data_IF_474235453108
#
_entry.id   IF_474235453108
#
_cell.length_a   1.000
_cell.length_b   1.000
_cell.length_c   1.000
_cell.angle_alpha   90.00
_cell.angle_beta   90.00
_cell.angle_gamma   90.00
#
_symmetry.space_group_name_H-M   'P 1'
#
loop_
_entity.id
_entity.type
_entity.pdbx_description
1 polymer ?
#
# COMPACT_ATOMS: atom_id res chain seq x y z
N UNK A 1 21.63 22.30 43.02
CA UNK A 1 20.50 21.61 41.87
C UNK A 1 21.26 20.93 40.77
N UNK A 2 21.48 19.48 41.15
CA UNK A 2 21.95 18.81 39.99
C UNK A 2 20.82 18.85 38.47
N UNK A 3 20.86 19.44 38.10
CA UNK A 3 19.55 18.85 36.53
C UNK A 3 20.58 17.62 36.08
N UNK A 4 19.35 16.67 36.45
CA UNK A 4 19.37 15.67 35.97
C UNK A 4 19.26 15.45 34.41
N UNK A 5 20.03 15.91 33.61
CA UNK A 5 19.98 15.59 31.79
C UNK A 5 19.26 14.27 31.64
N UNK A 6 18.02 14.72 31.05
CA UNK A 6 17.09 13.83 30.43
C UNK A 6 18.07 12.83 29.31
N UNK A 7 17.88 11.79 29.90
CA UNK A 7 19.03 10.81 28.93
C UNK A 7 17.69 11.01 27.61
N UNK A 8 17.83 11.75 26.51
CA UNK A 8 17.68 11.72 25.67
C UNK A 8 17.58 10.58 25.08
N UNK A 9 16.36 9.36 24.92
CA UNK A 9 15.78 7.82 24.48
C UNK A 9 16.14 8.21 23.04
N UNK A 10 16.46 8.73 22.66
CA UNK A 10 16.66 9.54 20.73
C UNK A 10 17.33 7.71 20.13
N UNK A 11 16.77 6.53 20.39
CA UNK A 11 17.52 5.30 19.79
C UNK A 11 16.02 4.77 19.86
N UNK A 12 15.04 5.05 19.11
CA UNK A 12 14.04 4.26 19.25
C UNK A 12 13.84 3.36 17.57
N UNK A 13 14.66 4.00 16.53
CA UNK A 13 14.37 3.59 15.50
C UNK A 13 15.58 3.12 14.72
N UNK A 14 16.53 2.06 13.97
CA UNK A 14 17.31 1.48 13.40
C UNK A 14 16.96 2.22 12.12
N UNK A 15 17.49 3.68 11.28
CA UNK A 15 17.49 3.73 10.34
C UNK A 15 18.49 3.01 9.13
N UNK A 16 18.52 2.03 8.98
CA UNK A 16 18.83 1.29 8.07
C UNK A 16 17.84 0.32 8.05
N UNK A 17 17.55 -0.69 9.36
CA UNK A 17 16.05 -1.35 8.92
C UNK A 17 14.83 -0.63 8.31
N UNK A 18 14.43 0.73 9.25
CA UNK A 18 13.37 1.47 8.61
C UNK A 18 13.24 1.67 6.86
N UNK A 19 14.51 2.19 6.96
CA UNK A 19 14.70 2.33 5.11
C UNK A 19 14.83 1.10 4.66
N UNK A 20 15.21 0.16 4.60
CA UNK A 20 14.90 -1.21 4.14
C UNK A 20 13.53 -1.64 3.72
N UNK A 21 12.55 -2.08 5.01
CA UNK A 21 11.64 -2.02 5.20
C UNK A 21 10.67 -0.73 4.53
N UNK A 22 10.59 0.03 3.90
CA UNK A 22 10.13 1.18 3.58
C UNK A 22 10.31 1.09 1.83
N UNK A 23 11.68 0.30 1.70
CA UNK A 23 12.01 0.11 0.26
C UNK A 23 10.94 -1.12 0.14
N UNK A 24 11.38 -2.15 0.51
CA UNK A 24 10.41 -3.45 -0.15
C UNK A 24 8.85 -3.07 0.40
N UNK A 25 8.54 -2.17 1.40
CA UNK A 25 7.01 -2.63 1.03
C UNK A 25 7.04 -1.54 -0.12
N UNK A 26 7.60 -0.14 -0.78
CA UNK A 26 7.64 0.02 -1.81
C UNK A 26 7.11 -0.53 -3.10
N UNK A 27 8.39 -1.94 -3.14
CA UNK A 27 8.35 -2.63 -4.29
C UNK A 27 7.53 -3.51 -4.19
N UNK A 28 6.95 -4.25 -3.06
CA UNK A 28 5.77 -4.71 -2.79
C UNK A 28 4.48 -4.40 -3.25
N UNK A 29 4.20 -3.25 -2.50
CA UNK A 29 3.01 -2.52 -3.47
C UNK A 29 3.04 -2.52 -5.06
N UNK A 30 3.93 -2.26 -5.66
CA UNK A 30 3.85 -2.56 -6.88
C UNK A 30 3.44 -3.90 -7.56
N UNK A 31 4.33 -5.00 -7.03
CA UNK A 31 4.35 -6.63 -7.07
C UNK A 31 2.73 -6.61 -6.80
N UNK A 32 2.58 -6.81 -5.37
CA UNK A 32 0.73 -6.72 -5.17
C UNK A 32 -0.03 -6.31 -6.11
N UNK A 33 0.07 -5.10 -6.37
CA UNK A 33 -0.82 -4.52 -7.33
C UNK A 33 -0.83 -5.29 -9.14
N UNK A 34 0.27 -5.66 -9.30
CA UNK A 34 0.66 -6.00 -10.58
C UNK A 34 0.20 -7.51 -10.67
N UNK A 35 -0.04 -8.20 -9.69
CA UNK A 35 -0.14 -9.23 -9.59
C UNK A 35 -2.09 -9.38 -8.95
N UNK A 36 -2.72 -8.41 -9.41
CA UNK A 36 -4.45 -8.46 -8.89
C UNK A 36 -4.80 -7.63 -10.06
N UNK A 37 -4.42 -6.88 -10.96
CA UNK A 37 -4.28 -6.46 -12.08
C UNK A 37 -4.65 -7.56 -13.06
N UNK A 38 -3.23 -7.94 -13.20
CA UNK A 38 -2.82 -9.35 -14.02
C UNK A 38 -3.96 -10.47 -13.83
N UNK A 39 -4.41 -10.93 -12.21
CA UNK A 39 -5.14 -11.76 -12.55
C UNK A 39 -6.90 -10.95 -12.78
N UNK A 40 -7.52 -9.86 -12.46
CA UNK A 40 -8.60 -9.15 -12.77
C UNK A 40 -8.19 -9.39 -14.50
N UNK A 41 -7.43 -8.70 -15.02
CA UNK A 41 -6.86 -8.97 -16.90
C UNK A 41 -7.42 -10.13 -16.82
N UNK A 42 -6.87 -11.22 -16.58
CA UNK A 42 -7.53 -12.93 -17.26
C UNK A 42 -8.90 -13.21 -17.40
N UNK A 43 -8.72 -12.61 -16.08
CA UNK A 43 -10.24 -12.94 -15.49
C UNK A 43 -11.55 -12.26 -16.58
N UNK A 44 -11.47 -11.05 -16.72
CA UNK A 44 -11.92 -9.79 -18.14
C UNK A 44 -12.17 -10.62 -19.10
N UNK A 45 -10.92 -11.14 -19.67
CA UNK A 45 -10.58 -11.94 -20.93
C UNK A 45 -11.51 -13.55 -20.83
N UNK A 46 -11.47 -14.18 -19.91
CA UNK A 46 -12.25 -15.15 -19.77
C UNK A 46 -13.67 -15.29 -20.02
N UNK A 47 -13.95 -13.81 -19.13
CA UNK A 47 -15.73 -13.46 -19.19
C UNK A 47 -15.59 -12.69 -20.72
N UNK A 48 -15.00 -11.96 -21.47
CA UNK A 48 -14.85 -11.92 -22.86
C UNK A 48 -15.41 -12.99 -23.72
N UNK A 49 -14.29 -14.02 -23.64
CA UNK A 49 -14.51 -15.01 -24.38
C UNK A 49 -15.81 -15.81 -24.22
N UNK A 50 -16.36 -16.10 -22.86
CA UNK A 50 -17.51 -17.04 -22.61
C UNK A 50 -18.56 -16.12 -23.03
N UNK A 51 -18.51 -14.93 -23.45
CA UNK A 51 -19.84 -14.01 -23.81
C UNK A 51 -19.86 -14.26 -25.67
N UNK A 52 -18.50 -13.94 -25.80
CA UNK A 52 -18.65 -14.23 -27.42
C UNK A 52 -19.13 -15.75 -27.85
N UNK A 53 -18.93 -16.75 -27.21
CA UNK A 53 -18.76 -18.23 -27.36
C UNK A 53 -20.85 -18.50 -26.95
N UNK A 54 -21.55 -17.66 -26.74
CA UNK A 54 -22.49 -17.90 -26.72
C UNK A 54 -23.45 -18.29 -24.79
N UNK A 55 -22.46 -18.79 -24.29
CA UNK A 55 -22.29 -19.12 -22.99
C UNK A 55 -23.88 -18.63 -22.35
N UNK A 56 -23.14 -17.10 -22.09
CA UNK A 56 -24.24 -16.24 -21.59
C UNK A 56 -25.67 -16.11 -21.78
N UNK A 57 -25.74 -15.90 -23.12
CA UNK A 57 -26.90 -16.10 -23.48
C UNK A 57 -28.27 -17.26 -24.00
N UNK A 58 -28.25 -17.52 -22.92
CA UNK A 58 -29.90 -18.33 -22.18
C UNK A 58 -31.41 -17.48 -22.88
N UNK A 59 -31.91 -18.24 -23.39
CA UNK A 59 -33.31 -17.49 -23.90
C UNK A 59 -34.13 -17.29 -22.29
N UNK A 60 -34.47 -16.08 -22.60
CA UNK A 60 -34.85 -15.44 -21.02
C UNK A 60 -34.00 -14.34 -20.20
N UNK A 61 -32.83 -14.44 -19.96
CA UNK A 61 -31.84 -13.59 -19.61
C UNK A 61 -32.18 -12.36 -19.87
N UNK A 62 -32.24 -11.64 -18.99
CA UNK A 62 -32.41 -9.83 -18.86
C UNK A 62 -30.84 -9.23 -19.56
N UNK A 63 -30.77 -8.37 -19.75
CA UNK A 63 -29.34 -7.21 -19.89
C UNK A 63 -29.14 -6.86 -18.46
N UNK A 64 -29.86 -6.61 -17.23
CA UNK A 64 -29.74 -6.74 -16.22
C UNK A 64 -29.25 -7.91 -15.35
N UNK A 65 -29.70 -9.31 -15.74
CA UNK A 65 -28.66 -10.48 -15.25
C UNK A 65 -27.45 -10.50 -16.01
N UNK A 66 -27.18 -10.47 -17.13
CA UNK A 66 -25.63 -9.80 -17.57
C UNK A 66 -24.99 -8.75 -17.17
N UNK A 67 -25.35 -7.56 -16.67
CA UNK A 67 -24.53 -6.36 -15.72
C UNK A 67 -24.32 -7.19 -14.51
N UNK A 68 -25.23 -7.64 -13.96
CA UNK A 68 -25.01 -9.01 -12.53
C UNK A 68 -23.47 -9.63 -12.32
N UNK A 69 -23.40 -10.25 -13.95
CA UNK A 69 -22.14 -11.39 -14.09
C UNK A 69 -21.04 -11.01 -14.31
N UNK A 70 -21.22 -9.11 -14.70
CA UNK A 70 -20.07 -8.30 -14.62
C UNK A 70 -19.31 -8.02 -13.57
N UNK A 71 -20.36 -7.43 -12.25
CA UNK A 71 -20.31 -7.03 -11.07
C UNK A 71 -18.91 -7.37 -10.44
N UNK A 72 -18.50 -8.74 -10.56
CA UNK A 72 -17.56 -9.73 -9.81
C UNK A 72 -16.05 -8.86 -10.12
N UNK A 73 -16.04 -9.17 -11.56
CA UNK A 73 -14.87 -8.86 -12.00
C UNK A 73 -13.89 -7.46 -12.08
N UNK A 74 -14.89 -6.48 -11.80
CA UNK A 74 -14.74 -5.34 -11.47
C UNK A 74 -14.27 -4.65 -9.56
N UNK A 75 -14.54 -5.59 -9.17
CA UNK A 75 -14.69 -5.90 -7.44
C UNK A 75 -13.31 -6.62 -7.13
N UNK A 76 -13.02 -7.62 -8.27
CA UNK A 76 -11.91 -8.17 -8.38
C UNK A 76 -10.71 -7.64 -7.94
N UNK A 77 -10.66 -6.61 -8.85
CA UNK A 77 -9.33 -5.74 -8.81
C UNK A 77 -9.36 -4.72 -7.09
N UNK A 78 -10.25 -4.81 -6.59
CA UNK A 78 -10.40 -3.80 -5.48
C UNK A 78 -9.24 -3.96 -4.15
N UNK A 79 -9.06 -5.17 -4.19
CA UNK A 79 -8.36 -5.62 -2.85
C UNK A 79 -6.70 -5.55 -3.48
N UNK A 80 -6.23 -5.83 -4.42
CA UNK A 80 -5.17 -5.07 -5.22
C UNK A 80 -4.85 -3.60 -5.05
N UNK A 81 -6.04 -2.69 -5.15
CA UNK A 81 -5.81 -1.45 -4.93
C UNK A 81 -5.88 -1.01 -3.45
N UNK A 82 -6.77 -1.83 -2.49
CA UNK A 82 -6.54 -1.32 -1.25
C UNK A 82 -5.27 -1.93 -0.34
N UNK A 83 -4.64 -3.05 -1.12
CA UNK A 83 -3.18 -2.84 -0.54
C UNK A 83 -2.00 -2.46 -1.04
N UNK A 84 -2.12 -2.07 -1.95
CA UNK A 84 -1.25 -0.86 -2.74
C UNK A 84 -1.00 0.37 -2.01
N UNK A 85 -2.40 0.71 -1.53
CA UNK A 85 -2.15 2.08 -0.80
C UNK A 85 -2.05 1.54 0.56
N UNK A 86 -2.27 0.98 1.25
CA UNK A 86 -1.90 0.15 2.21
C UNK A 86 -0.31 0.30 2.67
N UNK A 87 0.43 -0.42 1.63
CA UNK A 87 1.86 -0.71 1.85
C UNK A 87 2.18 0.75 1.02
N UNK A 88 1.77 1.25 0.27
CA UNK A 88 2.32 3.01 -0.52
C UNK A 88 2.34 3.63 1.50
N UNK A 89 1.45 3.40 2.41
CA UNK A 89 0.88 4.44 3.08
C UNK A 89 1.96 4.06 4.46
N UNK A 90 2.26 2.82 4.72
CA UNK A 90 3.37 2.28 5.60
C UNK A 90 4.97 2.72 4.69
N UNK A 91 4.85 3.00 4.07
CA UNK A 91 6.33 2.89 3.05
C UNK A 91 6.13 4.91 3.61
N UNK A 92 4.96 5.61 3.67
CA UNK A 92 5.60 7.25 3.24
C UNK A 92 5.50 7.05 5.29
N UNK A 93 4.78 6.40 6.06
CA UNK A 93 4.97 6.71 7.17
C UNK A 93 5.94 6.32 8.02
N UNK A 94 6.62 5.47 7.59
CA UNK A 94 7.76 4.81 7.81
C UNK A 94 9.27 6.01 7.68
N UNK A 95 8.73 6.54 6.73
CA UNK A 95 9.79 7.77 5.92
C UNK A 95 9.85 9.10 6.79
N UNK A 96 8.89 9.76 7.11
CA UNK A 96 8.04 10.46 7.88
C UNK A 96 8.41 10.39 9.14
N UNK A 97 8.25 9.40 10.06
CA UNK A 97 8.58 8.97 11.57
C UNK A 97 9.93 9.17 11.32
N UNK A 98 11.10 9.11 10.63
CA UNK A 98 12.30 8.93 10.62
C UNK A 98 13.16 10.28 10.51
N UNK A 99 11.92 10.91 9.54
CA UNK A 99 12.51 12.33 9.15
C UNK A 99 12.55 13.27 9.97
N UNK A 100 11.03 13.18 11.26
CA UNK A 100 10.55 13.73 12.23
C UNK A 100 11.62 13.29 13.44
N UNK A 101 12.15 12.07 13.93
CA UNK A 101 13.19 11.88 14.62
C UNK A 101 14.93 12.35 14.30
N UNK A 102 14.86 12.12 13.29
CA UNK A 102 16.69 12.95 12.53
C UNK A 102 16.20 14.55 12.83
N UNK A 103 14.90 15.52 13.04
CA UNK A 103 14.87 16.62 12.92
C UNK A 103 14.96 17.20 14.02
N UNK A 104 13.92 16.34 15.28
CA UNK A 104 14.18 16.19 16.68
C UNK A 104 15.60 15.69 17.20
N UNK A 105 16.84 14.99 16.72
CA UNK A 105 17.99 14.88 16.94
C UNK A 105 18.89 16.02 16.43
N UNK A 106 18.36 16.20 15.80
CA UNK A 106 19.08 18.03 15.34
C UNK A 106 19.05 19.32 16.00
N UNK A 107 17.49 19.41 16.30
CA UNK A 107 17.16 20.36 17.37
C UNK A 107 17.94 20.45 18.42
N UNK A 108 17.73 19.04 18.79
CA UNK A 108 18.45 18.62 20.52
C UNK A 108 19.57 19.18 20.65
N UNK A 109 20.69 19.10 19.70
CA UNK A 109 22.05 19.09 19.11
C UNK A 109 22.27 20.47 19.38
N UNK A 110 21.43 21.22 18.52
CA UNK A 110 21.51 23.12 18.38
C UNK A 110 21.25 23.14 19.97
N UNK A 111 20.48 22.94 20.62
CA UNK A 111 20.39 23.89 21.99
C UNK A 111 21.23 23.72 23.02
N UNK A 112 22.25 22.45 22.97
CA UNK A 112 23.20 22.12 23.83
C UNK A 112 24.64 23.08 23.48
N UNK A 113 24.30 23.86 22.20
CA UNK A 113 25.42 24.23 21.91
C UNK A 113 25.44 25.94 22.41
N UNK A 114 24.61 26.44 23.16
CA UNK A 114 24.08 27.73 23.09
C UNK A 114 24.12 27.62 24.70
N UNK A 115 24.11 27.13 25.60
CA UNK A 115 23.99 26.42 26.91
C UNK A 115 25.76 26.08 27.19
#
# INVERSE_FOLDING_TARGET
>A
MEEKRERFYGTFFDKDAVLKVSRWSGILAWVVLGIYLYTSSVSLLQFLQQFVTGIFYQKGMSIFDLLSYFNPYLLQAMPGVVYFFGLKFVEHTLLILMDAEESARRAARSDKSQA
#
